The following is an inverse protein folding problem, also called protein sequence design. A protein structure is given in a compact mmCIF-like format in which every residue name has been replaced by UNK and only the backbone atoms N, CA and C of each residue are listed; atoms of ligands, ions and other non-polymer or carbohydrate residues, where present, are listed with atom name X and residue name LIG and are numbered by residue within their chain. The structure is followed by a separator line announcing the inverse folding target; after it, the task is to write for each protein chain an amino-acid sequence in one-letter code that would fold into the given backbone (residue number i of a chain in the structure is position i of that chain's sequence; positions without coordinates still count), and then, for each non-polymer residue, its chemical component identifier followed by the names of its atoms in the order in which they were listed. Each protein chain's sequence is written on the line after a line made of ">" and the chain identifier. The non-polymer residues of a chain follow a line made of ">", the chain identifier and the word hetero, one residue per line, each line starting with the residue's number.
data_IF_737784862157
#
_entry.id   IF_737784862157
#
_cell.length_a   1.000
_cell.length_b   1.000
_cell.length_c   1.000
_cell.angle_alpha   90.00
_cell.angle_beta   90.00
_cell.angle_gamma   90.00
#
_symmetry.space_group_name_H-M   'P 1'
#
loop_
_entity.id
_entity.type
_entity.pdbx_description
1 polymer ?
#
# COMPACT_ATOMS: atom_id res chain seq x y z
N UNK A 1 -3.90 45.32 46.26
CA UNK A 1 -5.04 44.03 45.39
C UNK A 1 -4.65 43.92 43.80
N UNK A 2 -5.22 45.20 42.93
CA UNK A 2 -4.47 44.96 42.08
C UNK A 2 -3.45 44.58 40.87
N UNK A 3 -2.10 44.43 41.77
CA UNK A 3 -0.96 43.50 41.64
C UNK A 3 -1.02 42.43 41.52
N UNK A 4 -1.91 41.81 42.72
CA UNK A 4 -2.03 40.53 42.55
C UNK A 4 -3.02 39.61 41.06
N UNK A 5 -4.03 40.53 40.94
CA UNK A 5 -4.81 40.01 39.89
C UNK A 5 -3.82 40.30 38.81
N UNK A 6 -3.10 41.17 38.36
CA UNK A 6 -2.11 41.57 37.15
C UNK A 6 -1.03 40.27 37.19
N UNK A 7 -0.66 39.38 38.18
CA UNK A 7 0.22 38.24 38.67
C UNK A 7 -0.67 37.01 38.43
N UNK A 8 -1.43 37.14 38.54
CA UNK A 8 -2.73 35.98 38.33
C UNK A 8 -3.38 35.65 36.54
N UNK A 9 -3.28 36.69 36.21
CA UNK A 9 -3.61 36.89 35.01
C UNK A 9 -2.32 36.77 33.95
N UNK A 10 -1.32 36.91 34.36
CA UNK A 10 0.06 36.77 33.65
C UNK A 10 0.11 35.36 33.69
N UNK A 11 0.28 34.57 34.67
CA UNK A 11 0.36 33.47 35.29
C UNK A 11 -1.13 32.36 34.48
N UNK A 12 -2.01 32.66 34.03
CA UNK A 12 -2.55 31.85 32.96
C UNK A 12 -2.49 31.83 32.00
N UNK A 13 -2.45 33.20 31.05
CA UNK A 13 -1.31 33.09 29.73
C UNK A 13 -0.69 32.21 29.64
N UNK A 14 0.53 32.20 30.50
CA UNK A 14 2.10 31.40 30.47
C UNK A 14 1.46 29.93 30.43
N UNK A 15 0.38 29.64 31.40
CA UNK A 15 -0.34 28.06 31.53
C UNK A 15 -1.02 28.01 30.09
N UNK A 16 -1.34 28.50 28.77
CA UNK A 16 -2.41 28.31 27.88
C UNK A 16 -1.60 28.29 26.82
N UNK A 17 -0.44 28.13 26.61
CA UNK A 17 0.62 28.30 25.98
C UNK A 17 1.20 26.36 26.09
N UNK A 18 0.62 25.83 25.43
CA UNK A 18 0.92 24.42 25.13
C UNK A 18 0.47 24.20 23.65
N UNK A 19 1.48 23.29 23.32
CA UNK A 19 1.63 22.70 21.86
C UNK A 19 1.32 21.49 21.72
N UNK A 20 0.08 21.34 21.19
CA UNK A 20 -0.81 19.84 21.42
C UNK A 20 -0.96 19.80 19.52
N UNK A 21 0.44 19.85 18.81
CA UNK A 21 0.68 19.61 17.72
C UNK A 21 0.40 18.26 16.58
N UNK A 22 0.06 17.95 17.86
CA UNK A 22 -0.58 16.54 17.13
C UNK A 22 -1.63 15.98 17.82
N UNK A 23 -2.85 17.11 16.78
CA UNK A 23 -4.14 16.74 16.57
C UNK A 23 -4.22 15.76 15.10
N UNK A 24 -3.21 15.83 14.09
CA UNK A 24 -2.98 14.58 13.25
C UNK A 24 -2.98 12.89 13.41
N UNK A 25 -4.31 12.47 12.92
CA UNK A 25 -4.73 10.92 13.04
C UNK A 25 -2.67 10.71 12.47
N UNK A 26 -1.98 10.31 13.73
CA UNK A 26 -0.89 9.22 13.14
C UNK A 26 -1.23 7.88 12.46
N UNK A 27 -1.17 7.87 11.49
CA UNK A 27 -2.02 6.58 11.14
C UNK A 27 -1.16 5.70 11.68
N UNK A 28 -1.97 4.42 12.33
CA UNK A 28 -1.70 2.83 13.06
C UNK A 28 -0.68 2.06 11.97
N UNK A 29 0.91 2.04 12.35
CA UNK A 29 1.78 1.00 11.52
C UNK A 29 0.81 -0.08 11.47
N UNK A 30 0.80 -0.33 9.90
CA UNK A 30 0.18 -1.76 9.74
C UNK A 30 1.05 -2.94 10.05
N UNK A 31 0.13 -4.35 10.31
CA UNK A 31 0.55 -5.13 11.07
C UNK A 31 1.35 -5.70 9.76
N UNK A 32 2.58 -6.75 10.59
CA UNK A 32 3.33 -7.18 9.89
C UNK A 32 2.41 -8.05 8.62
N UNK A 33 2.14 -8.39 7.76
CA UNK A 33 1.85 -9.34 6.95
C UNK A 33 2.40 -10.41 6.40
N UNK A 34 2.04 -11.57 6.92
CA UNK A 34 2.62 -12.55 6.46
C UNK A 34 2.50 -13.09 5.40
N UNK A 35 2.11 -12.86 4.11
CA UNK A 35 0.99 -13.82 3.33
C UNK A 35 1.46 -15.89 3.20
N UNK A 36 0.66 -16.16 3.96
CA UNK A 36 0.71 -17.65 3.89
C UNK A 36 -0.29 -18.21 2.64
N UNK A 37 0.45 -19.14 1.85
CA UNK A 37 -0.07 -19.90 0.72
C UNK A 37 -1.67 -19.50 0.73
N UNK A 38 -2.76 -18.92 0.00
CA UNK A 38 -3.95 -19.30 -0.26
C UNK A 38 -4.67 -20.84 -0.37
N UNK A 39 -5.48 -20.91 0.09
CA UNK A 39 -6.53 -22.05 0.13
C UNK A 39 -6.32 -22.49 -1.60
N UNK A 40 -6.17 -23.44 -2.38
CA UNK A 40 -5.93 -23.90 -3.62
C UNK A 40 -5.62 -23.10 -4.62
N UNK A 41 -4.55 -22.19 -4.32
CA UNK A 41 -3.75 -21.18 -5.12
C UNK A 41 -2.41 -21.52 -5.02
N UNK A 42 -1.77 -21.46 -6.50
CA UNK A 42 -0.44 -21.68 -6.38
C UNK A 42 0.51 -20.35 -6.44
N UNK A 43 1.76 -20.53 -6.15
CA UNK A 43 2.43 -19.46 -6.60
C UNK A 43 3.37 -19.40 -7.70
N UNK A 44 3.05 -18.58 -8.58
CA UNK A 44 3.95 -17.77 -9.69
C UNK A 44 4.92 -17.29 -9.46
N UNK A 45 6.26 -17.87 -9.46
CA UNK A 45 7.61 -16.81 -9.39
C UNK A 45 7.86 -15.87 -10.08
N UNK A 46 8.24 -14.75 -9.43
CA UNK A 46 8.53 -14.16 -10.68
C UNK A 46 9.58 -13.63 -11.25
N UNK A 47 9.64 -13.05 -12.56
CA UNK A 47 10.59 -13.55 -13.74
C UNK A 47 9.86 -12.62 -14.88
N UNK A 48 10.92 -13.01 -16.26
CA UNK A 48 10.60 -12.65 -17.09
C UNK A 48 10.54 -13.15 -18.59
N UNK A 49 9.32 -13.32 -18.99
CA UNK A 49 9.15 -14.42 -20.11
C UNK A 49 9.14 -13.48 -21.32
N UNK A 50 8.89 -14.66 -22.43
CA UNK A 50 8.55 -13.97 -23.70
C UNK A 50 6.40 -14.23 -23.59
N UNK A 51 6.10 -13.02 -23.79
CA UNK A 51 4.39 -13.39 -23.88
C UNK A 51 3.87 -12.96 -25.58
N UNK A 52 2.98 -13.65 -26.15
CA UNK A 52 2.93 -13.45 -27.41
C UNK A 52 2.93 -14.69 -28.12
N UNK A 53 2.73 -14.34 -29.64
CA UNK A 53 2.87 -15.92 -31.04
C UNK A 53 4.40 -15.31 -31.56
N UNK A 54 5.06 -16.00 -31.61
CA UNK A 54 6.56 -15.68 -32.22
C UNK A 54 5.71 -15.98 -33.68
N UNK A 55 5.26 -16.42 -34.21
CA UNK A 55 4.49 -16.64 -36.24
C UNK A 55 3.65 -15.20 -36.18
N UNK A 56 3.45 -15.41 -37.00
CA UNK A 56 2.39 -14.31 -37.98
C UNK A 56 1.02 -14.40 -37.29
N UNK A 57 0.43 -13.20 -36.82
CA UNK A 57 -1.21 -12.57 -36.11
C UNK A 57 -1.96 -13.78 -37.20
N UNK A 58 -2.83 -13.93 -36.74
CA UNK A 58 -4.14 -14.53 -37.63
C UNK A 58 -4.95 -13.15 -37.24
N UNK A 59 -5.81 -12.34 -38.22
CA UNK A 59 -6.39 -11.50 -38.53
C UNK A 59 -7.29 -11.11 -37.11
N UNK A 60 -7.36 -10.02 -36.50
CA UNK A 60 -8.20 -10.21 -35.43
C UNK A 60 -7.63 -11.04 -34.23
N UNK A 61 -7.03 -11.32 -34.14
CA UNK A 61 -6.54 -12.20 -32.56
C UNK A 61 -5.66 -11.16 -31.94
N UNK A 62 -4.95 -9.93 -32.46
CA UNK A 62 -3.84 -9.10 -32.21
C UNK A 62 -2.63 -10.01 -31.02
N UNK A 63 -2.53 -11.45 -31.31
CA UNK A 63 -1.11 -11.68 -30.19
C UNK A 63 0.09 -11.88 -30.61
N UNK A 64 0.08 -11.56 -31.60
CA UNK A 64 1.63 -11.38 -32.40
C UNK A 64 1.96 -9.71 -32.54
N UNK A 65 3.19 -9.13 -32.66
CA UNK A 65 4.71 -10.34 -31.85
C UNK A 65 4.71 -10.41 -30.76
N UNK A 66 5.58 -11.39 -30.04
CA UNK A 66 5.99 -12.02 -28.56
C UNK A 66 6.41 -10.61 -28.52
N UNK A 67 6.10 -10.56 -27.14
CA UNK A 67 7.15 -9.28 -26.30
C UNK A 67 7.22 -9.96 -25.12
N UNK A 68 9.06 -9.36 -24.57
CA UNK A 68 9.52 -10.01 -23.20
C UNK A 68 8.61 -8.95 -22.35
N UNK A 69 8.15 -9.83 -21.76
CA UNK A 69 7.07 -9.15 -20.29
C UNK A 69 7.91 -9.38 -18.97
N UNK A 70 8.07 -8.87 -17.67
CA UNK A 70 8.14 -8.97 -16.26
C UNK A 70 7.52 -8.74 -15.43
N UNK A 71 6.98 -9.90 -14.67
CA UNK A 71 6.01 -10.15 -13.75
C UNK A 71 6.88 -10.33 -12.50
N UNK A 72 5.91 -9.24 -11.75
CA UNK A 72 5.89 -10.08 -9.93
C UNK A 72 5.20 -11.10 -9.58
N UNK A 73 6.39 -11.51 -8.48
CA UNK A 73 5.55 -13.21 -7.69
C UNK A 73 4.13 -12.79 -7.43
N UNK A 74 3.30 -13.68 -8.09
CA UNK A 74 1.82 -13.91 -7.63
C UNK A 74 1.14 -15.12 -7.18
N UNK A 75 0.07 -14.76 -6.84
CA UNK A 75 -0.55 -16.66 -6.51
C UNK A 75 -1.69 -16.73 -7.76
N UNK A 76 -2.40 -17.87 -8.24
CA UNK A 76 -3.06 -18.47 -9.41
C UNK A 76 -3.85 -19.50 -8.88
N UNK A 77 -5.02 -19.54 -8.84
CA UNK A 77 -6.18 -20.71 -9.06
C UNK A 77 -5.61 -21.73 -9.59
N UNK A 78 -5.43 -22.76 -8.56
CA UNK A 78 -4.63 -24.23 -9.25
C UNK A 78 -5.78 -24.87 -10.29
N UNK A 79 -6.98 -24.94 -10.17
CA UNK A 79 -7.83 -24.99 -10.53
C UNK A 79 -8.92 -24.06 -11.18
N UNK A 80 -9.72 -24.23 -12.17
CA UNK A 80 -10.66 -23.29 -12.49
C UNK A 80 -11.85 -23.54 -11.72
N UNK A 81 -12.49 -22.56 -11.20
CA UNK A 81 -13.37 -22.51 -10.33
C UNK A 81 -14.92 -23.24 -10.49
N UNK A 82 -15.52 -24.01 -9.67
CA UNK A 82 -16.48 -25.20 -10.41
C UNK A 82 -17.79 -24.24 -9.79
#
# INVERSE_FOLDING_TARGET
>A
MKKFILLTAVLTLLASCGSKDRGELVGVQGKKWHPEKPYGMELVPGGAFIMGKADDDLAGVDDAPGKTVTVRAFYMDATEIT
#
